data_IF_955227805871
#
_entry.id   IF_955227805871
#
_cell.length_a   1.000
_cell.length_b   1.000
_cell.length_c   1.000
_cell.angle_alpha   90.00
_cell.angle_beta   90.00
_cell.angle_gamma   90.00
#
_symmetry.space_group_name_H-M   'P 1'
#
loop_
_entity.id
_entity.type
_entity.pdbx_description
1 polymer ?
#
# COMPACT_ATOMS: atom_id res chain seq x y z
N UNK A 1 7.80 15.21 -0.78
CA UNK A 1 8.72 14.63 -1.34
C UNK A 1 8.46 13.32 -0.57
N UNK A 2 8.54 12.08 -1.06
CA UNK A 2 8.22 10.82 -0.11
C UNK A 2 9.38 10.34 0.66
N UNK A 3 9.88 11.19 1.03
CA UNK A 3 11.15 10.68 2.36
C UNK A 3 11.97 9.79 1.89
N UNK A 4 12.55 9.23 0.79
CA UNK A 4 12.99 8.11 0.72
C UNK A 4 14.54 8.72 0.66
N UNK A 5 15.32 8.12 1.12
CA UNK A 5 17.29 7.77 1.90
C UNK A 5 18.13 7.73 0.29
N UNK A 6 17.58 6.71 -0.25
CA UNK A 6 18.28 6.69 -1.76
C UNK A 6 17.33 6.05 -3.03
N UNK A 7 17.91 5.60 -4.14
CA UNK A 7 17.25 5.38 -4.93
C UNK A 7 16.95 4.07 -4.88
N UNK A 8 15.78 3.44 -5.55
CA UNK A 8 15.87 1.79 -5.99
C UNK A 8 16.99 1.87 -6.37
N UNK A 9 17.70 0.19 -6.31
CA UNK A 9 18.61 -0.41 -7.14
C UNK A 9 18.12 -0.55 -8.39
N UNK A 10 18.99 -0.02 -9.80
CA UNK A 10 18.48 -0.52 -11.03
C UNK A 10 18.72 -1.64 -11.79
N UNK A 11 19.33 -2.27 -10.69
CA UNK A 11 19.45 -3.75 -11.22
C UNK A 11 17.61 -4.44 -10.74
N UNK A 12 17.17 -4.30 -9.38
CA UNK A 12 15.41 -4.27 -9.55
C UNK A 12 14.99 -4.37 -10.63
N UNK A 13 14.74 -3.15 -11.22
CA UNK A 13 13.90 -3.38 -12.43
C UNK A 13 14.15 -4.65 -13.48
N UNK A 14 16.18 -4.88 -13.61
CA UNK A 14 16.01 -5.93 -14.45
C UNK A 14 15.69 -7.38 -14.08
N UNK A 15 15.56 -7.56 -12.64
CA UNK A 15 15.24 -8.65 -12.19
C UNK A 15 13.16 -8.85 -11.80
N UNK A 16 12.23 -7.58 -11.84
CA UNK A 16 10.93 -7.67 -12.33
C UNK A 16 10.62 -7.73 -13.54
N UNK A 17 11.51 -7.45 -14.59
CA UNK A 17 11.25 -7.80 -16.02
C UNK A 17 11.04 -9.08 -16.31
N UNK A 18 11.83 -9.85 -15.32
CA UNK A 18 12.02 -11.50 -15.48
C UNK A 18 10.75 -12.40 -14.95
N UNK A 19 10.02 -11.75 -14.72
CA UNK A 19 9.31 -12.50 -13.10
C UNK A 19 7.77 -11.54 -12.82
N UNK A 20 6.95 -11.19 -14.17
CA UNK A 20 6.53 -9.81 -14.09
C UNK A 20 5.24 -10.00 -12.90
N UNK A 21 4.69 -11.69 -13.76
CA UNK A 21 3.26 -12.25 -12.65
C UNK A 21 3.53 -12.16 -11.13
N UNK A 22 4.46 -12.36 -10.70
CA UNK A 22 4.56 -12.63 -9.90
C UNK A 22 4.79 -11.31 -8.59
N UNK A 23 5.39 -10.15 -9.59
CA UNK A 23 5.35 -8.67 -9.24
C UNK A 23 4.18 -7.96 -8.97
N UNK A 24 3.31 -8.53 -10.13
CA UNK A 24 1.62 -8.18 -10.06
C UNK A 24 0.72 -8.58 -8.92
N UNK A 25 1.29 -10.32 -8.61
CA UNK A 25 0.96 -10.72 -7.44
C UNK A 25 1.12 -10.32 -6.20
N UNK A 26 1.93 -10.20 -5.82
CA UNK A 26 2.74 -9.41 -4.53
C UNK A 26 2.68 -7.69 -4.59
N UNK A 27 1.92 -7.21 -5.58
CA UNK A 27 1.32 -5.79 -5.69
C UNK A 27 0.10 -5.64 -5.09
N UNK A 28 -0.83 -6.51 -5.67
CA UNK A 28 -1.93 -6.66 -5.73
C UNK A 28 -2.04 -7.32 -3.83
N UNK A 29 -1.32 -8.11 -3.40
CA UNK A 29 -0.92 -8.31 -1.99
C UNK A 29 -0.48 -6.94 -1.23
N UNK A 30 -0.20 -6.34 -1.80
CA UNK A 30 0.40 -4.91 -0.89
C UNK A 30 -0.84 -3.61 -1.66
N UNK A 31 -1.65 -3.42 -2.05
CA UNK A 31 -2.80 -2.65 -2.16
C UNK A 31 -3.92 -3.49 -0.75
N UNK A 32 -3.92 -4.27 -0.62
CA UNK A 32 -4.79 -5.19 0.29
C UNK A 32 -4.25 -5.05 1.77
N UNK A 33 -2.98 -5.00 1.57
CA UNK A 33 -2.47 -4.88 2.78
C UNK A 33 -2.41 -3.37 3.24
N UNK A 34 -2.40 -2.76 2.25
CA UNK A 34 -2.08 -1.10 2.88
C UNK A 34 -3.82 -1.14 3.08
N UNK A 35 -5.16 -1.50 2.21
CA UNK A 35 -6.33 -1.31 2.65
C UNK A 35 -6.79 -1.91 4.03
N UNK A 36 -5.69 -2.91 4.44
CA UNK A 36 -6.20 -3.98 5.81
C UNK A 36 -5.31 -3.07 7.03
N UNK A 37 -4.32 -2.71 6.89
CA UNK A 37 -3.77 -1.45 7.63
C UNK A 37 -4.54 -0.60 8.02
N UNK A 38 -5.12 0.54 7.00
CA UNK A 38 -6.09 1.55 7.21
C UNK A 38 -7.41 1.46 8.13
N UNK A 39 -8.07 -0.26 7.76
CA UNK A 39 -9.19 -0.62 9.06
C UNK A 39 -8.14 -1.16 10.60
N UNK A 40 -7.38 -1.77 10.58
CA UNK A 40 -6.74 -1.60 11.47
C UNK A 40 -6.88 -0.56 12.49
N UNK A 41 -6.45 0.74 11.63
CA UNK A 41 -6.29 2.12 12.35
C UNK A 41 -7.42 2.48 12.78
N UNK A 42 -8.09 2.58 12.29
CA UNK A 42 -9.75 2.82 12.41
C UNK A 42 -10.04 1.99 14.05
N UNK A 43 -10.11 0.89 13.57
CA UNK A 43 -10.71 -0.20 14.87
C UNK A 43 -9.93 0.18 15.88
N UNK A 44 -7.98 0.62 15.99
CA UNK A 44 -7.59 0.92 17.36
C UNK A 44 -7.39 2.19 17.50
N UNK A 45 -8.57 3.23 16.68
CA UNK A 45 -8.41 4.82 17.03
C UNK A 45 -9.75 5.15 16.76
N UNK A 46 -10.42 4.45 17.00
CA UNK A 46 -12.34 4.97 16.84
C UNK A 46 -12.52 6.15 17.16
N UNK A 47 -11.96 7.35 18.28
CA UNK A 47 -11.98 8.60 18.80
C UNK A 47 -11.33 9.65 18.32
N UNK A 48 -10.74 8.92 17.35
CA UNK A 48 -9.47 9.78 16.32
C UNK A 48 -10.39 10.19 14.89
N UNK A 49 -11.82 11.01 14.88
CA UNK A 49 -12.42 11.52 13.97
C UNK A 49 -11.80 11.52 12.72
N UNK A 50 -10.98 12.22 12.34
CA UNK A 50 -9.93 12.83 11.19
C UNK A 50 -9.35 11.89 10.67
N UNK A 51 -8.48 10.83 11.96
CA UNK A 51 -8.08 9.39 11.10
C UNK A 51 -9.05 8.45 10.85
N UNK A 52 -10.26 8.47 11.39
CA UNK A 52 -11.38 7.44 10.91
C UNK A 52 -11.30 7.57 9.61
N UNK A 53 -11.91 9.29 9.26
CA UNK A 53 -12.12 9.69 8.09
C UNK A 53 -10.84 9.22 6.80
N UNK A 54 -9.92 10.13 7.38
CA UNK A 54 -8.66 9.57 6.00
C UNK A 54 -8.30 8.26 6.11
N UNK A 55 -8.37 7.38 6.40
CA UNK A 55 -8.29 5.71 6.67
C UNK A 55 -9.56 5.12 5.95
N UNK A 56 -10.29 5.91 6.17
CA UNK A 56 -11.64 5.59 5.66
C UNK A 56 -11.06 5.42 3.57
N UNK A 57 -10.98 6.81 3.67
CA UNK A 57 -10.93 7.21 2.79
C UNK A 57 -9.87 6.34 1.56
N UNK A 58 -8.70 6.08 2.43
CA UNK A 58 -7.77 5.44 2.16
C UNK A 58 -7.74 4.40 1.76
N UNK A 59 -8.41 2.93 2.63
CA UNK A 59 -9.40 1.86 2.35
C UNK A 59 -9.62 1.73 1.21
N UNK A 60 -10.70 2.27 0.89
CA UNK A 60 -11.61 2.52 -0.24
C UNK A 60 -10.79 2.66 -1.93
N UNK A 61 -9.59 3.62 -1.30
CA UNK A 61 -8.61 3.94 -2.60
C UNK A 61 -8.07 2.52 -3.17
N UNK A 62 -6.84 1.83 -1.55
CA UNK A 62 -6.57 0.90 -2.25
C UNK A 62 -7.34 -0.68 -2.38
N UNK A 63 -8.45 -0.35 -1.73
CA UNK A 63 -9.34 -1.66 -2.52
C UNK A 63 -9.71 -1.76 -3.94
N UNK A 64 -9.33 -0.62 -4.42
CA UNK A 64 -9.99 0.08 -6.10
C UNK A 64 -8.74 -0.70 -6.46
N UNK A 65 -7.51 0.13 -6.21
CA UNK A 65 -6.28 -0.73 -7.30
C UNK A 65 -6.16 -2.25 -7.13
N UNK A 66 -6.36 -3.14 -5.72
CA UNK A 66 -6.80 -4.55 -5.64
C UNK A 66 -7.53 -4.97 -6.67
#
# INVERSE_FOLDING_TARGET
>A
MLGLKLPTDPRWVNIAEKQIEEILTDHAYCEQKAASTAISLIVGYPEKSDLVDQMTALAREEMGHF
#
